data_IF_367740560776
#
_entry.id   IF_367740560776
#
_cell.length_a   1.000
_cell.length_b   1.000
_cell.length_c   1.000
_cell.angle_alpha   90.00
_cell.angle_beta   90.00
_cell.angle_gamma   90.00
#
_symmetry.space_group_name_H-M   'P 1'
#
loop_
_entity.id
_entity.type
_entity.pdbx_description
1 polymer ?
#
# COMPACT_ATOMS: atom_id res chain seq x y z
N UNK A 1 -4.33 9.81 6.36
CA UNK A 1 -3.07 9.62 6.78
C UNK A 1 -2.00 9.72 5.94
N UNK A 2 -0.89 9.49 6.41
CA UNK A 2 0.35 9.57 5.10
C UNK A 2 0.70 8.39 4.73
N UNK A 3 0.93 7.59 3.53
CA UNK A 3 1.30 6.85 2.99
C UNK A 3 2.93 7.13 2.65
N UNK A 4 3.82 6.45 3.24
CA UNK A 4 5.24 6.36 3.08
C UNK A 4 5.57 5.26 2.28
N UNK A 5 5.90 5.05 0.95
CA UNK A 5 6.57 4.17 0.38
C UNK A 5 7.88 4.21 1.17
N UNK A 6 8.41 2.86 1.50
CA UNK A 6 9.65 2.91 2.56
C UNK A 6 10.48 1.85 1.87
N UNK A 7 12.08 2.13 1.86
CA UNK A 7 12.84 1.37 1.54
C UNK A 7 13.96 0.81 2.68
N UNK A 8 12.72 -0.26 3.64
CA UNK A 8 13.17 -0.68 4.76
C UNK A 8 12.82 -2.12 4.98
N UNK A 9 13.03 -2.97 5.89
CA UNK A 9 12.94 -4.68 5.51
C UNK A 9 11.49 -4.63 6.63
N UNK A 10 10.95 -3.76 6.92
CA UNK A 10 9.63 -4.17 7.30
C UNK A 10 8.36 -2.94 7.14
N UNK A 11 6.99 -3.19 6.91
CA UNK A 11 6.09 -1.96 7.07
C UNK A 11 6.24 -1.37 8.45
N UNK A 12 5.77 -0.30 9.25
CA UNK A 12 4.67 -0.24 9.96
C UNK A 12 3.40 1.15 10.26
N UNK A 13 2.65 0.99 10.90
CA UNK A 13 2.14 2.41 11.52
C UNK A 13 2.16 3.25 12.39
N UNK A 14 2.84 4.23 12.12
CA UNK A 14 3.47 5.08 13.41
C UNK A 14 2.99 6.97 12.90
N UNK A 15 2.46 7.41 14.55
CA UNK A 15 1.67 9.15 14.10
C UNK A 15 1.53 9.07 13.05
N UNK A 16 0.30 8.29 12.61
CA UNK A 16 -0.03 8.52 11.68
C UNK A 16 0.49 8.79 10.35
N UNK A 17 1.28 8.05 10.20
CA UNK A 17 1.92 7.30 8.87
C UNK A 17 2.13 6.44 8.60
N UNK A 18 1.35 5.34 7.30
CA UNK A 18 1.86 4.26 7.35
C UNK A 18 2.77 4.13 6.74
N UNK A 19 3.55 3.28 7.07
CA UNK A 19 5.38 3.23 6.41
C UNK A 19 5.44 1.58 5.65
N UNK A 20 5.06 1.67 4.07
CA UNK A 20 4.70 0.61 3.28
C UNK A 20 6.20 0.35 2.80
N UNK A 21 7.14 -0.59 3.14
CA UNK A 21 8.14 -1.39 2.93
C UNK A 21 7.62 -2.16 1.78
N UNK A 22 8.37 -1.93 0.70
CA UNK A 22 7.74 -2.85 -0.95
C UNK A 22 9.44 -3.68 -0.97
N UNK A 23 8.50 -5.09 -1.20
CA UNK A 23 9.77 -6.76 -1.34
C UNK A 23 10.94 -6.42 -2.16
N UNK A 24 10.97 -5.53 -3.33
CA UNK A 24 12.25 -5.21 -4.41
C UNK A 24 12.02 -3.85 -4.29
N UNK A 25 12.26 -2.96 -4.13
CA UNK A 25 12.21 -1.29 -3.95
C UNK A 25 13.35 -1.40 -4.22
N UNK A 26 13.47 -0.40 -5.82
CA UNK A 26 12.63 0.46 -5.70
C UNK A 26 11.11 -0.09 -6.91
N UNK A 27 11.42 -1.22 -7.33
CA UNK A 27 10.21 -2.31 -8.31
C UNK A 27 9.31 -2.29 -7.02
N UNK A 28 7.96 -1.96 -7.52
CA UNK A 28 6.82 -2.54 -6.87
C UNK A 28 6.17 -4.00 -7.99
N UNK A 29 5.56 -4.66 -7.28
CA UNK A 29 5.24 -5.79 -7.66
C UNK A 29 3.62 -5.69 -7.01
N UNK A 30 2.50 -6.35 -8.89
CA UNK A 30 0.90 -6.09 -8.85
C UNK A 30 0.51 -6.35 -7.66
N UNK A 31 1.06 -6.96 -6.82
CA UNK A 31 -0.03 -7.14 -5.69
C UNK A 31 0.11 -6.56 -4.14
N UNK A 32 1.37 -5.56 -4.60
CA UNK A 32 1.96 -4.17 -3.52
C UNK A 32 1.06 -3.27 -3.90
N UNK A 33 0.92 -3.45 -5.41
CA UNK A 33 -0.03 -2.18 -5.98
C UNK A 33 -1.43 -2.11 -5.38
N UNK A 34 -2.00 -3.33 -5.34
CA UNK A 34 -3.13 -3.96 -5.35
C UNK A 34 -3.59 -3.61 -3.96
N UNK A 35 -2.42 -3.49 -2.60
CA UNK A 35 -2.53 -3.31 -1.40
C UNK A 35 -2.58 -1.80 -1.17
N UNK A 36 -2.00 -1.20 -1.79
CA UNK A 36 -2.01 0.44 -2.02
C UNK A 36 -3.32 1.12 -2.33
N UNK A 37 -4.01 0.78 -3.52
CA UNK A 37 -5.22 1.06 -4.45
C UNK A 37 -6.40 0.89 -3.05
N UNK A 38 -6.09 -0.58 -2.23
CA UNK A 38 -6.77 -0.77 -1.43
C UNK A 38 -7.05 0.03 -0.30
N UNK A 39 -6.30 0.25 0.19
CA UNK A 39 -5.67 1.41 1.14
C UNK A 39 -6.14 2.66 1.28
N UNK A 40 -5.88 3.31 -0.29
CA UNK A 40 -6.53 4.70 -0.85
C UNK A 40 -7.69 4.43 -1.00
N UNK A 41 -8.32 3.61 -1.69
CA UNK A 41 -9.82 3.40 -1.62
C UNK A 41 -10.75 3.72 -0.27
N UNK A 42 -9.73 2.96 0.59
CA UNK A 42 -10.42 2.77 1.84
C UNK A 42 -10.33 4.26 2.40
N UNK A 43 -9.20 4.55 2.75
CA UNK A 43 -9.33 6.15 3.39
C UNK A 43 -9.96 7.18 2.63
N UNK A 44 -10.11 7.22 1.23
CA UNK A 44 -11.27 8.15 0.57
C UNK A 44 -12.92 7.48 0.57
N UNK A 45 -12.97 6.41 1.11
CA UNK A 45 -14.83 5.91 1.00
C UNK A 45 -14.98 6.45 2.99
N UNK A 46 -13.41 7.05 3.27
CA UNK A 46 -14.15 7.65 4.84
C UNK A 46 -13.94 8.63 4.74
N UNK A 47 -13.55 9.52 3.35
CA UNK A 47 -13.69 11.20 3.54
C UNK A 47 -12.33 11.40 4.13
N UNK A 48 -11.44 10.20 4.30
CA UNK A 48 -9.86 10.76 4.70
C UNK A 48 -8.63 11.44 3.32
N UNK A 49 -8.24 12.57 3.02
CA UNK A 49 -7.47 12.74 2.49
C UNK A 49 -6.07 12.22 2.82
N UNK A 50 -5.44 11.05 1.42
CA UNK A 50 -4.16 10.86 1.81
C UNK A 50 -2.96 11.24 0.89
N UNK A 51 -2.17 11.66 1.71
CA UNK A 51 -0.66 12.30 1.39
C UNK A 51 0.50 11.07 1.06
N UNK A 52 0.51 10.88 -0.60
CA UNK A 52 1.46 9.70 -0.69
C UNK A 52 3.07 10.49 -0.87
N UNK A 53 4.14 9.72 0.18
CA UNK A 53 5.61 10.35 -0.08
C UNK A 53 6.27 8.83 -0.45
N UNK A 54 7.29 9.17 -1.34
CA UNK A 54 8.05 8.38 -2.30
C UNK A 54 8.89 8.97 -2.87
N UNK A 55 10.55 8.39 -2.36
CA UNK A 55 11.72 9.09 -3.14
C UNK A 55 11.95 8.96 -4.49
N UNK A 56 11.36 7.47 -4.98
CA UNK A 56 11.14 7.55 -6.69
C UNK A 56 9.93 8.34 -7.20
N UNK A 57 10.41 9.10 -8.04
CA UNK A 57 9.53 10.02 -8.49
C UNK A 57 8.56 9.25 -9.58
N UNK A 58 8.88 8.38 -10.04
CA UNK A 58 8.24 8.08 -11.22
C UNK A 58 7.48 6.98 -11.05
N UNK A 59 7.57 6.46 -9.49
CA UNK A 59 5.93 5.58 -8.82
C UNK A 59 5.63 6.37 -7.83
N UNK A 60 5.78 7.64 -7.95
CA UNK A 60 4.94 8.73 -7.07
C UNK A 60 4.02 9.26 -7.58
N UNK A 61 4.49 9.41 -9.18
CA UNK A 61 3.42 9.69 -10.10
C UNK A 61 2.63 9.09 -10.61
N UNK A 62 2.74 7.72 -10.34
CA UNK A 62 2.21 6.81 -10.73
C UNK A 62 1.14 6.13 -9.28
N UNK A 63 1.63 6.15 -8.55
CA UNK A 63 0.64 6.19 -7.04
C UNK A 63 -0.03 7.16 -6.97
N UNK A 64 0.00 8.86 -7.24
CA UNK A 64 -1.15 9.74 -7.70
C UNK A 64 -2.07 9.60 -8.77
N UNK A 65 -1.50 8.93 -9.44
CA UNK A 65 -2.71 8.63 -10.91
C UNK A 65 -3.56 7.90 -10.58
N UNK A 66 -3.08 6.64 -9.33
CA UNK A 66 -4.25 5.50 -9.63
C UNK A 66 -4.97 6.16 -8.23
N UNK A 67 -4.63 6.97 -7.31
CA UNK A 67 -5.23 7.69 -6.15
C UNK A 67 -7.27 8.20 -6.50
N UNK A 68 -6.42 8.85 -8.23
CA UNK A 68 -7.59 9.77 -8.69
C UNK A 68 -8.61 8.73 -9.54
N UNK A 69 -8.05 7.41 -9.27
CA UNK A 69 -8.96 6.34 -10.54
C UNK A 69 -8.81 5.27 -9.85
N UNK A 70 -9.08 5.31 -8.07
CA UNK A 70 -9.31 4.26 -7.13
C UNK A 70 -10.48 3.76 -7.21
N UNK A 71 -11.15 2.43 -6.83
CA UNK A 71 -12.27 1.64 -7.43
C UNK A 71 -13.22 1.77 -5.87
N UNK A 72 -14.45 2.10 -6.09
CA UNK A 72 -15.02 2.40 -4.87
C UNK A 72 -15.78 1.38 -4.17
N UNK A 73 -15.81 0.08 -4.90
CA UNK A 73 -16.52 -1.35 -4.48
C UNK A 73 -15.98 -2.01 -2.88
N UNK A 74 -16.68 -1.57 -2.12
CA UNK A 74 -16.50 -1.95 -0.79
C UNK A 74 -17.41 -2.96 -0.61
N UNK A 75 -17.25 -4.53 0.47
CA UNK A 75 -15.72 -4.57 0.91
C UNK A 75 -14.94 -4.94 0.17
N UNK A 76 -13.41 -4.21 0.34
CA UNK A 76 -12.21 -5.01 -1.17
C UNK A 76 -12.38 -6.17 -0.70
N UNK A 77 -12.35 -7.05 -1.79
CA UNK A 77 -12.03 -8.18 -1.85
C UNK A 77 -10.49 -8.73 -2.72
N UNK A 78 -9.67 -8.78 -1.77
CA UNK A 78 -7.75 -9.49 -2.61
C UNK A 78 -8.53 -10.31 -4.16
N UNK A 79 -7.40 -9.89 -4.70
CA UNK A 79 -7.44 -10.86 -6.27
C UNK A 79 -6.44 -12.07 -5.25
N UNK A 80 -5.61 -11.73 -4.60
CA UNK A 80 -4.75 -12.95 -4.38
C UNK A 80 -4.24 -13.19 -2.98
N UNK A 81 -4.13 -14.21 -2.04
CA UNK A 81 -4.08 -14.37 -0.76
C UNK A 81 -2.87 -13.83 -0.29
N UNK A 82 -1.44 -12.87 -1.39
CA UNK A 82 -0.53 -12.32 -0.77
C UNK A 82 -1.11 -11.09 -0.06
N UNK A 83 -2.46 -10.35 -1.23
CA UNK A 83 -2.33 -9.24 -0.92
C UNK A 83 -3.30 -8.71 0.51
N UNK A 84 -3.89 -9.86 0.84
CA UNK A 84 -3.93 -10.09 2.50
C UNK A 84 -3.48 -10.41 3.25
N UNK A 85 -1.63 -11.41 2.80
CA UNK A 85 -1.27 -12.08 3.92
C UNK A 85 -0.69 -10.74 4.92
N UNK A 86 -0.21 -11.71 5.99
CA UNK A 86 0.96 -10.59 6.44
C UNK A 86 1.99 -11.59 7.06
N UNK A 87 3.06 -10.91 7.70
CA UNK A 87 4.66 -11.54 7.56
C UNK A 87 4.66 -12.14 9.01
N UNK A 88 5.48 -13.35 8.84
CA UNK A 88 5.68 -13.94 10.10
C UNK A 88 6.84 -13.42 10.76
N UNK A 89 7.55 -13.59 11.94
CA UNK A 89 9.16 -12.94 12.62
C UNK A 89 10.65 -13.47 11.82
N UNK A 90 9.69 -14.43 10.51
CA UNK A 90 10.93 -14.82 9.56
C UNK A 90 11.24 -14.22 8.37
N UNK A 91 9.58 -13.52 8.50
CA UNK A 91 9.32 -12.65 7.26
C UNK A 91 8.53 -13.66 6.04
N UNK A 92 8.21 -14.38 6.63
CA UNK A 92 7.40 -15.29 5.58
C UNK A 92 5.98 -15.06 5.50
N UNK A 93 5.68 -14.59 4.06
CA UNK A 93 4.52 -14.40 4.28
C UNK A 93 2.91 -15.85 5.13
N UNK A 94 1.92 -15.39 5.79
CA UNK A 94 0.84 -15.74 6.59
C UNK A 94 -0.09 -15.28 6.05
N UNK A 95 -0.87 -17.04 5.84
CA UNK A 95 -2.00 -16.42 4.91
C UNK A 95 -2.87 -16.89 6.36
N UNK A 96 -3.72 -16.17 6.85
CA UNK A 96 -5.02 -16.31 7.55
C UNK A 96 -6.27 -17.01 7.28
#
# INVERSE_FOLDING_TARGET
MKLQIWNESYSLQWKGTYFLALSDYPNIQDWELEKIVAFLAYEKLYGRETLIDCEDKVMLEQLVYLSCCSPTAFPFTPSKKIVASTYDVGGNYVYS
#
